data_IF_974908394077
#
_entry.id   IF_974908394077
#
_cell.length_a   1.000
_cell.length_b   1.000
_cell.length_c   1.000
_cell.angle_alpha   90.00
_cell.angle_beta   90.00
_cell.angle_gamma   90.00
#
_symmetry.space_group_name_H-M   'P 1'
#
loop_
_entity.id
_entity.type
_entity.pdbx_description
1 polymer ?
#
# COMPACT_ATOMS: atom_id res chain seq x y z
N UNK A 1 4.60 13.71 11.43
CA UNK A 1 5.37 14.30 11.04
C UNK A 1 6.91 13.95 11.76
N UNK A 2 7.92 13.73 11.04
CA UNK A 2 9.08 13.14 11.83
C UNK A 2 10.40 14.30 10.97
N UNK A 3 10.58 15.23 11.47
CA UNK A 3 11.64 16.74 11.25
C UNK A 3 13.15 15.94 11.63
N UNK A 4 14.09 16.54 10.44
CA UNK A 4 16.14 16.16 10.29
C UNK A 4 16.18 17.13 10.22
N UNK A 5 17.92 17.15 10.94
CA UNK A 5 18.58 18.83 10.13
C UNK A 5 18.85 17.60 8.86
N UNK A 6 18.83 18.11 7.61
CA UNK A 6 19.26 18.01 6.60
C UNK A 6 20.52 18.82 6.03
N UNK A 7 21.23 19.25 6.95
CA UNK A 7 22.48 19.51 6.38
C UNK A 7 23.58 18.86 7.08
N UNK A 8 22.94 17.42 8.20
CA UNK A 8 24.25 16.23 8.57
C UNK A 8 23.19 15.18 8.41
N UNK A 9 22.18 15.06 8.07
CA UNK A 9 21.54 13.76 7.53
C UNK A 9 20.77 13.99 6.43
N UNK A 10 20.83 13.12 4.93
CA UNK A 10 20.04 12.96 3.69
C UNK A 10 18.97 11.71 4.25
N UNK A 11 17.57 11.94 3.95
CA UNK A 11 16.70 11.11 3.56
C UNK A 11 17.15 10.16 2.42
N UNK A 12 16.91 8.60 3.02
CA UNK A 12 17.04 7.77 2.25
C UNK A 12 16.07 7.62 0.99
N UNK A 13 15.51 6.64 2.49
CA UNK A 13 13.90 6.01 1.99
C UNK A 13 13.12 5.67 3.33
N UNK A 14 11.68 5.00 2.95
CA UNK A 14 11.36 4.46 4.37
C UNK A 14 10.99 2.77 3.66
N UNK A 15 10.98 2.23 4.95
CA UNK A 15 10.36 1.00 4.45
C UNK A 15 9.25 0.80 6.01
N UNK A 16 7.98 0.52 5.24
CA UNK A 16 6.41 0.15 5.80
C UNK A 16 6.30 -1.32 6.01
N UNK A 17 7.24 -2.05 5.61
CA UNK A 17 7.54 -3.77 5.75
C UNK A 17 7.11 -3.82 7.08
N UNK A 18 5.93 -5.00 8.02
CA UNK A 18 5.48 -5.27 8.98
C UNK A 18 5.07 -4.18 9.91
N UNK A 19 4.58 -2.66 8.99
CA UNK A 19 3.63 -1.50 9.56
C UNK A 19 2.72 -2.12 10.36
N UNK A 20 2.28 -1.96 11.63
CA UNK A 20 0.41 -1.85 12.05
C UNK A 20 -0.05 -0.79 10.92
N UNK A 21 0.61 0.47 10.06
CA UNK A 21 -0.75 0.93 9.42
C UNK A 21 -1.23 -0.50 8.26
N UNK A 22 -2.21 -0.69 7.81
CA UNK A 22 -2.96 -1.28 6.97
C UNK A 22 -3.41 -0.57 5.82
N UNK A 23 -3.45 0.61 6.09
CA UNK A 23 -3.87 1.48 4.80
C UNK A 23 -3.33 2.88 5.09
N UNK A 24 -2.78 3.21 4.10
CA UNK A 24 -1.84 4.24 3.81
C UNK A 24 -3.15 5.10 3.02
N UNK A 25 -3.02 6.21 4.32
CA UNK A 25 -3.69 7.99 2.88
C UNK A 25 -2.68 8.64 2.84
N UNK A 26 -1.29 8.87 3.00
CA UNK A 26 -0.29 9.41 3.01
C UNK A 26 0.60 8.16 3.40
N UNK A 27 1.29 7.81 2.04
CA UNK A 27 2.70 6.61 2.68
C UNK A 27 3.82 7.67 2.98
N UNK A 28 5.12 8.02 3.69
CA UNK A 28 6.00 8.41 4.20
C UNK A 28 6.62 9.20 3.05
N UNK A 29 6.79 10.65 2.97
CA UNK A 29 7.17 11.16 2.15
C UNK A 29 7.95 12.40 2.08
N UNK A 30 8.90 12.51 1.46
CA UNK A 30 9.77 13.74 1.64
C UNK A 30 9.11 15.01 1.81
N UNK A 31 9.60 15.94 2.65
CA UNK A 31 9.13 17.13 2.12
C UNK A 31 9.96 18.43 2.70
N UNK A 32 11.29 18.67 2.06
CA UNK A 32 12.26 19.37 2.74
C UNK A 32 13.32 18.60 3.67
N UNK A 33 12.81 18.95 4.43
CA UNK A 33 14.10 18.52 5.87
C UNK A 33 12.52 17.77 7.12
N UNK A 34 11.70 17.30 6.87
CA UNK A 34 10.66 16.38 7.35
C UNK A 34 10.22 15.44 5.97
N UNK A 35 9.86 14.25 6.83
CA UNK A 35 9.36 12.99 6.10
C UNK A 35 7.17 13.23 6.84
N UNK A 36 6.57 13.44 5.97
CA UNK A 36 5.31 13.10 6.42
C UNK A 36 4.60 12.31 5.85
N UNK A 37 3.68 11.55 6.88
CA UNK A 37 2.77 10.06 6.65
C UNK A 37 1.64 10.47 7.34
N UNK A 38 0.62 9.48 6.84
CA UNK A 38 -0.72 9.42 7.46
C UNK A 38 -1.27 7.89 7.10
N UNK A 39 -1.92 7.35 7.86
CA UNK A 39 -2.91 6.26 7.60
C UNK A 39 -3.79 5.90 8.62
N UNK A 40 -4.59 4.68 8.10
CA UNK A 40 -5.57 4.30 9.28
C UNK A 40 -5.49 2.89 9.30
N UNK A 41 -5.72 2.41 10.99
CA UNK A 41 -5.09 1.04 11.44
C UNK A 41 -7.26 0.63 11.55
N UNK A 42 -7.49 -0.23 10.56
CA UNK A 42 -9.08 -0.18 11.17
C UNK A 42 -9.24 -1.06 12.47
N UNK A 43 -10.44 -0.91 12.90
CA UNK A 43 -10.68 -1.35 14.43
C UNK A 43 -9.46 -0.98 15.12
N UNK A 44 -8.88 0.33 15.17
CA UNK A 44 -7.82 0.41 16.12
C UNK A 44 -6.59 -0.18 16.67
N UNK A 45 -6.35 0.13 17.32
CA UNK A 45 -4.91 -0.43 17.91
C UNK A 45 -5.38 -0.70 19.59
N UNK A 46 -5.37 -1.63 20.07
CA UNK A 46 -5.69 -1.71 21.42
C UNK A 46 -4.18 -2.38 21.93
N UNK A 47 -2.93 -1.94 20.90
CA UNK A 47 -1.77 -2.47 21.44
C UNK A 47 -1.46 -3.80 20.90
N UNK A 48 0.06 -3.92 20.95
CA UNK A 48 0.32 -5.74 20.80
C UNK A 48 0.41 -6.28 22.15
N UNK A 49 -0.73 -6.91 22.72
CA UNK A 49 -1.02 -7.98 23.60
C UNK A 49 0.35 -8.97 23.52
N UNK A 50 0.92 -9.16 23.97
CA UNK A 50 1.76 -10.11 24.37
C UNK A 50 1.44 -11.29 24.58
N UNK A 51 0.47 -12.43 24.30
CA UNK A 51 -0.65 -13.50 25.18
C UNK A 51 -0.23 -14.03 26.27
N UNK A 52 1.21 -13.83 26.04
CA UNK A 52 1.70 -15.07 27.42
C UNK A 52 2.09 -13.82 28.74
N UNK A 53 1.77 -12.75 28.96
CA UNK A 53 2.70 -11.61 30.14
C UNK A 53 1.67 -10.76 30.09
N UNK A 54 0.47 -9.99 29.29
CA UNK A 54 -0.15 -9.17 29.33
C UNK A 54 0.19 -7.94 29.46
N UNK A 55 1.46 -7.87 28.70
CA UNK A 55 2.14 -6.85 28.60
C UNK A 55 2.24 -6.34 26.80
N UNK A 56 2.14 -4.62 26.76
CA UNK A 56 2.01 -4.32 25.45
C UNK A 56 3.16 -4.23 25.26
N UNK A 57 3.79 -4.56 24.03
CA UNK A 57 5.00 -4.47 23.25
C UNK A 57 4.81 -3.23 21.93
N UNK A 58 6.01 -2.77 21.79
CA UNK A 58 6.47 -1.30 20.69
C UNK A 58 5.90 -2.81 19.50
N UNK A 59 5.18 -1.23 18.85
CA UNK A 59 4.86 -1.88 17.29
C UNK A 59 5.62 -1.16 16.10
N UNK A 60 6.12 -1.36 14.87
CA UNK A 60 6.62 -0.79 14.01
C UNK A 60 5.57 0.14 13.98
N UNK A 61 5.49 1.32 13.27
CA UNK A 61 4.52 1.95 12.17
C UNK A 61 5.07 1.97 11.05
N UNK A 62 6.86 2.50 10.99
CA UNK A 62 7.93 2.79 9.59
C UNK A 62 9.29 2.82 9.81
N UNK A 63 10.01 1.70 9.53
CA UNK A 63 11.43 2.57 9.72
C UNK A 63 11.57 3.20 8.22
N UNK A 64 12.73 4.63 8.89
CA UNK A 64 12.89 5.51 8.17
C UNK A 64 14.26 5.81 8.32
N UNK A 65 14.96 5.63 6.65
CA UNK A 65 16.26 5.58 6.05
C UNK A 65 17.00 6.95 6.03
N UNK A 66 17.89 7.24 6.70
CA UNK A 66 18.72 8.22 6.17
C UNK A 66 20.24 7.78 6.29
N UNK A 67 21.13 8.82 5.41
CA UNK A 67 22.69 9.11 5.22
C UNK A 67 22.67 9.84 5.57
N UNK A 68 24.09 9.80 6.61
CA UNK A 68 24.87 10.92 6.90
C UNK A 68 25.44 11.41 6.38
N UNK A 69 25.93 12.78 6.00
CA UNK A 69 26.58 13.47 4.83
C UNK A 69 27.66 14.43 5.60
N UNK A 70 27.26 14.35 6.71
CA UNK A 70 28.34 15.45 7.24
C UNK A 70 28.35 15.30 8.90
N UNK A 71 29.84 15.28 9.18
CA UNK A 71 29.87 14.88 11.04
C UNK A 71 29.23 15.80 11.69
N UNK A 72 28.48 15.84 13.03
CA UNK A 72 28.06 16.93 13.73
C UNK A 72 26.74 15.97 14.61
N UNK A 73 26.39 16.90 14.80
CA UNK A 73 25.37 16.49 15.89
C UNK A 73 24.07 16.28 15.03
N UNK A 74 23.39 15.15 14.89
CA UNK A 74 22.07 14.91 14.10
C UNK A 74 20.76 15.07 14.52
N UNK A 75 19.71 15.27 14.84
CA UNK A 75 18.70 15.52 15.37
C UNK A 75 17.19 14.79 14.68
N UNK A 76 17.05 13.90 14.74
CA UNK A 76 15.62 12.95 14.62
C UNK A 76 14.43 13.92 15.68
N UNK A 77 13.33 14.56 15.01
CA UNK A 77 12.27 14.73 16.26
C UNK A 77 10.76 14.75 15.66
N UNK A 78 9.71 14.05 15.99
CA UNK A 78 8.45 13.79 15.85
C UNK A 78 8.17 15.02 16.32
N UNK A 79 7.82 15.79 15.26
CA UNK A 79 7.50 17.21 15.61
C UNK A 79 5.64 17.67 15.64
N UNK A 80 4.70 16.83 15.13
CA UNK A 80 3.49 16.55 14.82
C UNK A 80 3.10 15.44 14.59
N UNK A 81 2.30 14.93 15.94
CA UNK A 81 1.49 13.63 15.67
C UNK A 81 -0.20 13.90 16.23
N UNK A 82 -1.33 13.28 15.64
CA UNK A 82 -2.88 13.48 15.90
C UNK A 82 -3.18 11.91 15.68
N UNK A 83 -3.58 11.45 16.69
CA UNK A 83 -4.25 10.41 16.86
C UNK A 83 -6.02 10.13 16.83
N UNK A 84 -6.26 9.55 16.07
CA UNK A 84 -7.91 9.55 16.11
C UNK A 84 -8.33 8.32 16.19
N UNK A 85 -9.19 8.05 17.24
CA UNK A 85 -9.75 6.50 18.00
C UNK A 85 -10.92 6.57 17.15
N UNK A 86 -10.65 5.00 17.41
CA UNK A 86 -12.25 4.39 16.37
C UNK A 86 -13.26 4.34 16.92
N UNK A 87 -13.73 5.98 17.56
CA UNK A 87 -15.15 5.85 18.28
C UNK A 87 -15.94 6.26 17.58
N UNK A 88 -16.16 6.81 16.45
CA UNK A 88 -16.72 7.26 15.58
C UNK A 88 -17.07 8.78 15.98
N UNK A 89 -16.37 9.55 16.78
CA UNK A 89 -16.37 10.87 17.40
C UNK A 89 -15.49 11.78 17.17
N UNK A 90 -14.65 11.36 16.26
CA UNK A 90 -13.38 12.04 16.16
C UNK A 90 -12.35 12.42 16.78
N UNK A 91 -12.36 11.64 18.03
CA UNK A 91 -11.53 12.21 19.43
C UNK A 91 -9.88 12.37 19.41
N UNK A 92 -9.59 12.94 19.30
CA UNK A 92 -8.10 13.03 19.04
C UNK A 92 -7.31 12.69 20.71
N UNK A 93 -5.88 11.93 20.35
CA UNK A 93 -4.86 11.79 21.56
C UNK A 93 -3.66 11.86 20.89
N UNK A 94 -3.62 12.82 21.83
CA UNK A 94 -2.20 13.33 21.35
C UNK A 94 -0.88 12.41 21.90
N UNK A 95 0.11 11.81 21.31
CA UNK A 95 1.19 10.89 21.29
C UNK A 95 2.15 11.77 22.29
N UNK A 96 2.56 10.93 22.76
CA UNK A 96 3.78 11.17 23.73
C UNK A 96 5.06 11.54 22.63
N UNK A 97 5.89 12.78 21.83
CA UNK A 97 6.77 13.10 21.13
C UNK A 97 8.08 12.74 21.44
N UNK A 98 8.75 12.13 21.06
CA UNK A 98 10.40 11.64 21.30
C UNK A 98 11.39 12.69 20.24
N UNK A 99 12.20 12.51 20.43
CA UNK A 99 13.73 13.21 20.02
C UNK A 99 14.75 12.30 20.04
N UNK A 100 15.81 12.36 19.10
CA UNK A 100 16.82 11.25 19.06
C UNK A 100 18.02 12.08 18.42
N UNK A 101 18.77 12.66 19.22
CA UNK A 101 20.32 12.58 19.10
C UNK A 101 20.82 12.23 19.05
N UNK A 102 22.02 11.75 17.69
CA UNK A 102 22.93 11.60 16.97
C UNK A 102 24.05 11.71 16.42
N UNK A 103 25.52 11.91 17.70
CA UNK A 103 26.63 12.11 17.09
C UNK A 103 26.95 11.44 15.85
N UNK A 104 27.34 12.38 14.76
CA UNK A 104 27.74 11.55 13.77
C UNK A 104 29.65 11.54 13.68
N UNK A 105 29.93 10.73 13.71
CA UNK A 105 31.71 10.57 13.65
C UNK A 105 32.32 9.39 12.88
N UNK A 106 33.65 10.36 12.78
CA UNK A 106 34.59 8.87 11.63
C UNK A 106 33.99 8.69 10.26
N UNK A 107 33.79 9.88 9.18
CA UNK A 107 33.31 9.51 8.09
C UNK A 107 34.49 8.79 7.41
N UNK A 108 33.97 7.64 7.05
CA UNK A 108 34.60 6.61 5.87
C UNK A 108 34.78 6.56 4.63
N UNK A 109 35.98 7.48 4.53
CA UNK A 109 35.85 8.02 2.92
C UNK A 109 35.71 7.30 1.77
N UNK A 110 35.26 5.65 1.86
CA UNK A 110 35.01 4.96 0.93
C UNK A 110 33.28 5.00 1.30
N UNK A 111 32.74 5.66 0.29
CA UNK A 111 31.27 4.68 0.28
C UNK A 111 30.96 3.26 0.63
N UNK A 112 30.87 2.61 1.14
CA UNK A 112 30.19 1.66 1.11
C UNK A 112 28.50 2.14 1.09
N UNK A 113 28.48 1.35 -0.46
CA UNK A 113 27.54 1.41 -0.78
C UNK A 113 26.31 1.20 -0.25
N UNK A 114 24.99 1.60 0.18
CA UNK A 114 23.56 1.05 0.24
C UNK A 114 23.74 -0.60 0.05
N UNK A 115 23.35 -1.40 1.12
CA UNK A 115 23.38 -2.91 0.62
C UNK A 115 22.01 -2.85 -0.57
N UNK A 116 22.60 -3.38 -1.68
CA UNK A 116 21.80 -3.17 -2.73
C UNK A 116 20.36 -4.62 -2.95
N UNK A 117 19.34 -3.88 -2.72
CA UNK A 117 18.36 -4.97 -2.57
C UNK A 117 18.32 -5.35 -4.20
N UNK A 118 18.24 -6.43 -3.91
CA UNK A 118 17.57 -7.36 -5.19
C UNK A 118 16.19 -8.00 -5.38
N UNK A 119 15.44 -8.08 -4.26
CA UNK A 119 14.06 -8.58 -4.04
C UNK A 119 12.94 -7.73 -4.12
N UNK A 120 12.50 -8.33 -5.57
CA UNK A 120 11.68 -7.14 -5.56
C UNK A 120 9.94 -7.13 -4.43
N UNK A 121 9.56 -6.15 -4.58
CA UNK A 121 8.09 -6.17 -3.89
C UNK A 121 7.34 -7.30 -3.63
N UNK A 122 6.86 -7.51 -3.11
CA UNK A 122 5.72 -8.47 -2.77
C UNK A 122 4.84 -8.96 -3.65
N UNK A 123 4.57 -10.00 -3.82
CA UNK A 123 2.92 -10.51 -5.21
C UNK A 123 1.85 -9.76 -4.10
N UNK A 124 1.25 -9.45 -4.85
CA UNK A 124 -0.14 -8.82 -4.53
C UNK A 124 -0.88 -8.95 -5.65
N UNK A 125 -2.76 -8.81 -5.43
CA UNK A 125 -3.49 -8.83 -6.21
C UNK A 125 -4.19 -7.77 -6.27
N UNK A 126 -4.17 -7.20 -7.68
CA UNK A 126 -4.87 -5.94 -8.28
C UNK A 126 -6.36 -6.24 -8.69
N UNK A 127 -7.38 -5.39 -8.03
CA UNK A 127 -8.52 -5.74 -8.09
C UNK A 127 -9.59 -4.46 -8.67
N UNK A 128 -10.30 -4.70 -9.74
CA UNK A 128 -11.45 -3.36 -9.79
C UNK A 128 -12.18 -4.00 -9.75
N UNK A 129 -13.20 -2.80 -9.08
CA UNK A 129 -14.40 -3.03 -8.41
C UNK A 129 -15.56 -1.93 -9.38
N UNK A 130 -16.37 -1.89 -8.98
CA UNK A 130 -17.44 -1.17 -9.29
C UNK A 130 -18.99 -0.84 -8.22
N UNK A 131 -18.51 0.21 -8.12
CA UNK A 131 -20.42 0.52 -6.64
C UNK A 131 -20.61 1.93 -7.35
N UNK A 132 -22.07 2.26 -7.08
CA UNK A 132 -22.29 3.50 -7.36
C UNK A 132 -22.21 4.65 -6.86
N UNK A 133 -21.50 4.07 -5.50
CA UNK A 133 -21.45 5.24 -4.32
C UNK A 133 -19.91 6.25 -4.35
N UNK A 134 -18.57 5.07 -5.29
CA UNK A 134 -17.83 4.75 -4.90
C UNK A 134 -17.38 5.23 -6.92
N UNK A 135 -16.48 6.81 -6.68
CA UNK A 135 -15.93 7.56 -7.83
C UNK A 135 -17.40 7.56 -8.77
N UNK A 136 -18.35 7.98 -9.02
CA UNK A 136 -19.53 8.29 -9.48
C UNK A 136 -19.98 6.93 -10.74
N UNK A 137 -19.65 5.20 -9.61
CA UNK A 137 -20.47 4.19 -10.38
C UNK A 137 -19.01 4.00 -11.55
N UNK A 138 -17.69 4.01 -11.57
CA UNK A 138 -16.57 3.90 -12.30
C UNK A 138 -16.14 2.65 -11.91
N UNK A 139 -15.26 2.47 -12.96
CA UNK A 139 -14.71 1.14 -12.27
C UNK A 139 -12.90 2.04 -11.42
N UNK A 140 -12.84 1.52 -10.30
CA UNK A 140 -11.86 1.58 -9.81
C UNK A 140 -10.75 0.39 -9.52
N UNK A 141 -9.83 0.98 -9.67
CA UNK A 141 -8.30 -0.17 -9.80
C UNK A 141 -8.49 -0.18 -7.80
N UNK A 142 -7.91 -1.03 -7.32
CA UNK A 142 -7.71 -0.91 -5.84
C UNK A 142 -6.05 -2.19 -6.23
N UNK A 143 -5.09 -1.66 -5.37
CA UNK A 143 -3.73 -2.39 -5.55
C UNK A 143 -2.97 -2.02 -3.84
N UNK A 144 -2.15 -2.95 -3.57
CA UNK A 144 -1.57 -2.61 -2.39
C UNK A 144 0.10 -3.52 -2.10
N UNK A 145 1.17 -3.30 -1.89
CA UNK A 145 1.96 -4.33 -1.62
C UNK A 145 2.92 -3.58 -0.53
N UNK A 146 3.93 -4.43 -0.53
CA UNK A 146 4.93 -4.12 0.54
C UNK A 146 6.57 -4.73 0.37
N UNK A 147 7.61 -3.87 0.10
CA UNK A 147 8.54 -4.30 0.12
C UNK A 147 9.48 -4.71 1.69
N UNK A 148 10.44 -5.45 1.75
CA UNK A 148 11.06 -5.78 2.64
C UNK A 148 12.72 -5.57 2.41
N UNK A 149 12.70 -5.02 1.56
CA UNK A 149 14.59 -5.01 1.62
C UNK A 149 14.78 -3.06 1.44
N UNK A 150 14.32 -2.29 0.06
CA UNK A 150 14.88 -0.83 0.08
C UNK A 150 13.39 -0.29 0.11
N UNK A 151 12.19 -1.15 0.45
CA UNK A 151 11.27 -0.29 0.55
C UNK A 151 10.10 0.05 -0.58
N UNK A 152 8.99 0.27 -0.90
CA UNK A 152 8.19 0.46 -1.91
C UNK A 152 8.66 1.64 -2.00
N UNK A 153 8.52 2.33 -3.33
CA UNK A 153 8.77 3.35 -4.34
C UNK A 153 7.39 3.96 -4.51
N UNK A 154 7.05 3.30 -5.56
CA UNK A 154 5.49 3.54 -6.21
C UNK A 154 5.39 2.43 -6.84
N UNK A 155 3.92 2.97 -7.68
CA UNK A 155 3.42 1.96 -8.07
C UNK A 155 3.39 2.77 -9.84
N UNK A 156 3.08 1.86 -10.98
CA UNK A 156 2.63 2.44 -12.15
C UNK A 156 1.81 1.37 -12.70
N UNK A 157 1.02 1.93 -13.72
CA UNK A 157 -0.38 1.27 -14.29
C UNK A 157 0.06 1.48 -15.61
N UNK A 158 -0.38 0.61 -16.72
CA UNK A 158 -1.13 0.37 -17.94
C UNK A 158 -2.31 0.13 -18.30
N UNK A 159 -2.93 0.64 -19.09
CA UNK A 159 -4.51 0.52 -19.32
C UNK A 159 -4.66 0.01 -20.69
N UNK A 160 -3.46 -0.27 -21.68
CA UNK A 160 -3.12 0.04 -22.63
C UNK A 160 -2.29 -1.35 -23.09
N UNK A 161 -2.77 -2.67 -21.88
CA UNK A 161 -2.08 -4.00 -22.75
C UNK A 161 -0.23 -4.14 -21.74
N UNK A 162 0.55 -2.79 -21.61
CA UNK A 162 1.69 -2.38 -21.15
C UNK A 162 2.67 -1.82 -22.62
N UNK A 163 1.43 -1.06 -22.88
CA UNK A 163 2.30 0.05 -24.22
C UNK A 163 2.88 1.01 -23.57
N UNK A 164 2.51 1.63 -22.42
CA UNK A 164 2.33 2.53 -21.91
C UNK A 164 1.97 2.33 -20.09
N UNK A 165 2.95 3.07 -19.39
CA UNK A 165 3.18 3.16 -18.09
C UNK A 165 2.86 4.75 -17.19
N UNK A 166 1.87 4.42 -16.33
CA UNK A 166 2.01 5.92 -15.99
C UNK A 166 2.39 5.76 -14.24
N UNK A 167 2.44 6.89 -13.41
CA UNK A 167 2.65 6.57 -11.91
C UNK A 167 0.98 6.76 -11.45
N UNK A 168 0.75 6.10 -10.27
CA UNK A 168 -0.90 5.83 -9.88
C UNK A 168 -0.51 5.58 -8.37
N UNK A 169 -1.66 5.81 -7.97
CA UNK A 169 -1.94 5.82 -6.49
C UNK A 169 -3.24 4.91 -5.84
N UNK A 170 -3.26 4.36 -5.33
CA UNK A 170 -4.80 3.35 -4.77
C UNK A 170 -5.60 3.98 -3.59
N UNK A 171 -6.71 4.10 -4.04
CA UNK A 171 -7.75 3.89 -5.89
C UNK A 171 -7.10 4.82 -6.91
N UNK A 172 -7.29 3.90 -7.84
CA UNK A 172 -6.90 4.50 -9.15
C UNK A 172 -8.62 4.17 -9.42
N UNK A 173 -8.66 5.73 -10.25
CA UNK A 173 -10.58 5.27 -11.26
C UNK A 173 -9.75 5.20 -13.00
N UNK A 174 -9.86 4.26 -13.40
CA UNK A 174 -9.54 4.05 -14.68
C UNK A 174 -10.23 5.13 -15.73
N UNK A 175 -9.53 5.11 -16.81
CA UNK A 175 -9.75 6.22 -17.54
C UNK A 175 -10.39 5.53 -18.53
N UNK A 176 -9.76 3.92 -18.92
CA UNK A 176 -11.05 3.12 -19.64
C UNK A 176 -11.90 1.98 -18.73
N UNK A 177 -13.90 3.05 -19.11
CA UNK A 177 -14.48 2.50 -18.70
C UNK A 177 -15.31 1.26 -19.19
N UNK A 178 -14.93 0.35 -20.20
CA UNK A 178 -15.70 -0.41 -20.75
C UNK A 178 -14.39 -0.64 -21.87
N UNK A 179 -14.55 -2.34 -21.72
CA UNK A 179 -13.74 -2.88 -22.94
C UNK A 179 -13.10 -4.67 -21.86
N UNK A 180 -12.24 -4.88 -23.04
CA UNK A 180 -11.81 -6.00 -22.81
C UNK A 180 -10.03 -5.79 -23.01
N UNK A 181 -9.69 -5.52 -21.91
CA UNK A 181 -8.42 -4.80 -21.70
C UNK A 181 -7.36 -5.01 -20.05
N UNK A 182 -6.33 -6.05 -20.57
CA UNK A 182 -5.76 -6.19 -19.31
C UNK A 182 -5.10 -4.98 -18.77
N UNK A 183 -5.42 -4.58 -17.35
CA UNK A 183 -4.48 -3.15 -16.73
C UNK A 183 -3.40 -4.11 -16.13
N UNK A 184 -2.54 -4.00 -16.56
CA UNK A 184 -1.00 -4.13 -16.24
C UNK A 184 -0.70 -2.85 -14.63
N UNK A 185 -0.62 -3.61 -13.59
CA UNK A 185 0.12 -2.81 -12.63
C UNK A 185 1.59 -3.28 -11.75
N UNK A 186 2.28 -2.34 -11.70
CA UNK A 186 3.77 -2.58 -11.36
C UNK A 186 4.51 -1.88 -10.33
N UNK A 187 4.59 -2.78 -9.12
CA UNK A 187 4.79 -2.27 -7.68
C UNK A 187 6.37 -1.81 -7.66
N UNK A 188 7.03 -0.82 -7.79
CA UNK A 188 8.46 -0.94 -7.60
C UNK A 188 9.53 -0.58 -5.98
N UNK A 189 10.21 -1.22 -5.79
CA UNK A 189 11.21 -0.80 -4.63
C UNK A 189 11.77 0.66 -4.81
N UNK A 190 12.44 0.95 -4.03
CA UNK A 190 13.84 1.96 -3.73
C UNK A 190 15.13 1.77 -4.46
N UNK A 191 14.93 0.30 -5.13
CA UNK A 191 16.17 -0.14 -6.03
C UNK A 191 16.02 -0.58 -7.00
N UNK A 192 15.11 -0.30 -7.68
CA UNK A 192 14.50 -0.01 -9.02
C UNK A 192 13.98 -1.84 -9.33
N UNK A 193 13.78 -2.78 -8.46
CA UNK A 193 12.75 -4.15 -8.57
C UNK A 193 11.65 -3.98 -8.75
N UNK A 194 10.70 -4.78 -9.38
CA UNK A 194 9.70 -4.26 -9.73
C UNK A 194 8.80 -5.94 -9.61
N UNK A 195 7.49 -6.06 -8.85
CA UNK A 195 6.47 -6.87 -8.98
C UNK A 195 5.33 -6.86 -9.92
N UNK A 196 4.58 -6.90 -10.65
CA UNK A 196 3.41 -7.49 -11.30
C UNK A 196 2.36 -8.11 -11.41
N UNK A 197 1.16 -7.30 -11.47
CA UNK A 197 0.36 -8.53 -11.47
C UNK A 197 -0.82 -7.52 -12.30
N UNK A 198 -1.84 -8.19 -13.14
CA UNK A 198 -2.76 -7.87 -14.03
C UNK A 198 -4.22 -8.23 -13.63
N UNK A 199 -4.83 -7.17 -13.56
CA UNK A 199 -6.74 -7.35 -13.53
C UNK A 199 -7.08 -7.04 -14.50
N UNK A 200 -8.28 -7.44 -15.27
CA UNK A 200 -9.63 -7.16 -15.99
C UNK A 200 -11.05 -6.69 -15.71
N UNK A 201 -11.42 -5.65 -16.34
CA UNK A 201 -12.37 -5.63 -16.13
C UNK A 201 -13.62 -6.46 -16.41
N UNK A 202 -13.96 -6.45 -15.68
CA UNK A 202 -15.67 -7.52 -15.66
C UNK A 202 -16.50 -7.71 -16.43
N UNK A 203 -16.88 -8.65 -17.41
CA UNK A 203 -16.93 -8.58 -18.80
C UNK A 203 -18.71 -8.66 -18.31
N UNK A 204 -19.59 -7.79 -18.09
CA UNK A 204 -21.42 -8.09 -17.85
C UNK A 204 -21.88 -9.05 -18.53
N UNK A 205 -21.31 -9.36 -19.64
CA UNK A 205 -22.25 -10.28 -20.43
C UNK A 205 -22.21 -11.29 -20.37
N UNK A 206 -20.65 -12.30 -19.22
CA UNK A 206 -20.36 -13.56 -19.41
C UNK A 206 -21.03 -14.11 -18.12
N UNK A 207 -22.05 -13.08 -17.00
CA UNK A 207 -22.78 -13.45 -16.09
C UNK A 207 -24.19 -13.78 -16.52
N UNK A 208 -24.84 -13.35 -17.20
CA UNK A 208 -26.03 -13.46 -17.68
C UNK A 208 -26.31 -14.92 -18.33
N UNK A 209 -24.98 -15.23 -19.33
CA UNK A 209 -24.79 -16.15 -20.06
C UNK A 209 -25.07 -17.45 -19.65
N UNK A 210 -24.08 -17.39 -18.44
CA UNK A 210 -24.18 -18.45 -17.30
C UNK A 210 -25.32 -19.09 -16.40
N UNK A 211 -25.81 -18.09 -15.87
CA UNK A 211 -27.33 -17.81 -15.29
C UNK A 211 -28.21 -18.52 -16.43
N UNK A 212 -28.16 -18.37 -17.74
CA UNK A 212 -29.20 -18.72 -18.65
C UNK A 212 -28.85 -19.81 -19.11
N UNK A 213 -27.71 -20.40 -18.91
CA UNK A 213 -27.33 -21.74 -19.29
C UNK A 213 -28.01 -22.54 -18.52
N UNK A 214 -27.68 -22.24 -17.58
CA UNK A 214 -27.88 -22.64 -16.27
C UNK A 214 -29.50 -23.28 -15.97
N UNK A 215 -30.49 -21.81 -16.39
CA UNK A 215 -31.99 -22.21 -16.22
C UNK A 215 -32.08 -23.16 -17.63
N UNK A 216 -31.74 -23.41 -18.65
CA UNK A 216 -31.60 -23.60 -19.86
C UNK A 216 -31.63 -25.30 -19.43
N UNK A 217 -30.13 -25.58 -18.83
CA UNK A 217 -30.18 -26.96 -18.31
C UNK A 217 -31.00 -27.64 -17.57
N UNK A 218 -31.80 -26.60 -16.30
CA UNK A 218 -32.96 -27.05 -15.25
C UNK A 218 -33.94 -27.61 -16.17
N UNK A 219 -34.40 -26.70 -17.16
CA UNK A 219 -35.83 -26.64 -18.06
C UNK A 219 -35.37 -27.91 -18.77
N UNK A 220 -34.46 -28.17 -19.29
CA UNK A 220 -34.41 -29.40 -20.25
C UNK A 220 -34.39 -30.85 -19.44
N UNK A 221 -33.88 -30.88 -18.35
CA UNK A 221 -33.93 -32.06 -17.26
C UNK A 221 -35.23 -32.19 -16.66
N UNK A 222 -35.81 -31.29 -16.34
CA UNK A 222 -37.00 -30.92 -16.08
C UNK A 222 -38.44 -31.72 -17.05
N UNK A 223 -38.17 -31.23 -17.83
CA UNK A 223 -39.03 -31.97 -19.20
C UNK A 223 -38.77 -33.19 -19.44
N UNK A 224 -37.78 -34.00 -19.16
CA UNK A 224 -36.62 -35.23 -19.60
C UNK A 224 -37.08 -36.20 -18.68
N UNK A 225 -37.34 -35.43 -17.29
CA UNK A 225 -37.80 -36.10 -15.93
C UNK A 225 -39.04 -36.70 -16.22
N UNK A 226 -40.21 -35.30 -16.89
CA UNK A 226 -41.13 -35.44 -16.83
C UNK A 226 -41.74 -37.12 -18.02
N UNK A 227 -41.31 -36.52 -18.47
CA UNK A 227 -41.46 -37.74 -20.04
C UNK A 227 -40.79 -39.50 -19.26
N UNK A 228 -40.67 -38.84 -18.32
CA UNK A 228 -40.31 -41.21 -17.89
C UNK A 228 -41.29 -40.93 -16.62
N UNK A 229 -42.20 -40.48 -16.15
CA UNK A 229 -43.36 -40.78 -15.14
C UNK A 229 -44.69 -41.06 -16.16
N UNK A 230 -44.61 -41.13 -17.32
CA UNK A 230 -45.78 -41.19 -18.14
C UNK A 230 -45.24 -42.71 -18.58
#
# INVERSE_FOLDING_TARGET
>A
EVNFNDDVLEYVSSNDSGSVITNWVLRPTQNGSSVKMEGIIPGGIIGTALPEFGVFGDTEIVTLMFKAVKEGEAKIVFNEGNIYLSDGLGTIVHPFLFEKNINVSGFLKEEQGLPTDSIPPAKFDAKIIQHKDIADGKFVLIFDTYDTGSGLSHFEISEDGGSSFTTAVSPYVLATQSGKGNIIVRAYDNSGNFSEDTASIPDKGKGIALVLIGALIIVVFSIKYRRRIR
#
